data_IF_846248366380
#
_entry.id   IF_846248366380
#
_cell.length_a   1.000
_cell.length_b   1.000
_cell.length_c   1.000
_cell.angle_alpha   90.00
_cell.angle_beta   90.00
_cell.angle_gamma   90.00
#
_symmetry.space_group_name_H-M   'P 1'
#
loop_
_entity.id
_entity.type
_entity.pdbx_description
1 polymer ?
#
# COMPACT_ATOMS: atom_id res chain seq x y z
N UNK A 1 11.60 -13.86 2.48
CA UNK A 1 11.42 -12.81 2.02
C UNK A 1 10.46 -12.21 2.13
N UNK A 2 10.09 -10.33 2.78
CA UNK A 2 9.32 -9.63 3.40
C UNK A 2 8.98 -8.93 2.05
N UNK A 3 7.88 -8.88 2.42
CA UNK A 3 6.93 -7.86 1.15
C UNK A 3 6.46 -7.00 2.19
N UNK A 4 6.54 -5.52 1.58
CA UNK A 4 5.64 -4.52 2.41
C UNK A 4 4.77 -3.55 1.43
N UNK A 5 3.39 -3.86 1.85
CA UNK A 5 2.36 -3.54 1.32
C UNK A 5 1.96 -1.66 1.65
N UNK A 6 2.63 -1.00 0.77
CA UNK A 6 2.04 0.43 0.76
C UNK A 6 0.78 0.99 0.22
N UNK A 7 -0.27 1.46 0.73
CA UNK A 7 -1.12 1.93 0.08
C UNK A 7 -1.21 3.81 0.39
N UNK A 8 -0.62 4.56 -1.04
CA UNK A 8 -0.61 5.48 -0.44
C UNK A 8 -1.74 6.84 -0.13
N UNK A 9 -1.62 7.75 0.89
CA UNK A 9 -2.39 8.76 1.20
C UNK A 9 -2.03 9.08 2.71
N UNK A 10 -2.92 10.02 2.92
CA UNK A 10 -2.94 10.96 4.16
C UNK A 10 -2.72 10.00 5.52
N UNK A 11 -3.90 8.71 5.36
CA UNK A 11 -3.52 7.91 6.35
C UNK A 11 -3.19 6.67 5.07
N UNK A 12 -1.53 6.67 5.37
CA UNK A 12 -0.75 5.35 4.61
C UNK A 12 -1.37 3.86 5.36
N UNK A 13 -1.71 2.86 4.05
CA UNK A 13 -2.22 1.48 4.80
C UNK A 13 -0.60 1.36 4.33
N UNK A 14 -0.33 0.28 5.67
CA UNK A 14 1.10 -0.25 5.68
C UNK A 14 0.81 -1.91 5.82
N UNK A 15 1.28 -2.71 5.15
CA UNK A 15 1.38 -4.05 5.69
C UNK A 15 2.62 -4.49 5.20
N UNK A 16 2.77 -5.71 6.26
CA UNK A 16 3.94 -6.65 6.03
C UNK A 16 3.36 -7.94 6.18
N UNK A 17 4.35 -9.03 4.76
CA UNK A 17 3.72 -10.43 4.76
C UNK A 17 5.27 -10.95 4.60
N UNK A 18 5.22 -11.95 5.00
CA UNK A 18 6.28 -13.34 5.13
C UNK A 18 5.72 -13.86 3.99
N UNK A 19 6.66 -14.12 3.08
CA UNK A 19 6.87 -15.26 1.73
C UNK A 19 6.88 -16.56 2.73
N UNK A 20 7.58 -16.46 3.40
CA UNK A 20 8.00 -18.16 3.90
C UNK A 20 7.22 -18.58 4.97
N UNK A 21 5.82 -18.04 5.57
CA UNK A 21 5.20 -18.10 6.72
C UNK A 21 3.84 -18.58 5.77
N UNK A 22 4.07 -17.77 4.47
CA UNK A 22 2.90 -17.62 3.53
C UNK A 22 1.79 -16.44 4.57
N UNK A 23 1.73 -15.67 5.15
CA UNK A 23 1.42 -14.72 6.21
C UNK A 23 1.21 -13.37 6.54
N UNK A 24 0.41 -12.68 6.38
CA UNK A 24 0.27 -11.05 6.96
C UNK A 24 1.04 -11.22 8.45
N UNK A 25 2.33 -10.86 8.69
CA UNK A 25 2.51 -10.25 9.93
C UNK A 25 1.82 -8.67 10.72
N UNK A 26 1.79 -7.72 9.73
CA UNK A 26 1.59 -6.92 9.99
C UNK A 26 0.30 -6.14 9.14
N UNK A 27 -0.76 -5.24 9.31
CA UNK A 27 -2.03 -4.76 9.09
C UNK A 27 -1.89 -3.54 9.54
N UNK A 28 -1.88 -2.30 9.17
CA UNK A 28 -2.10 -0.98 10.11
C UNK A 28 -2.40 0.01 9.30
N UNK A 29 -3.08 1.30 9.65
CA UNK A 29 -2.81 2.47 8.96
C UNK A 29 -1.43 3.29 9.99
N UNK A 30 -0.87 4.06 8.93
CA UNK A 30 0.27 5.12 9.97
C UNK A 30 0.64 6.27 8.83
N UNK A 31 0.82 7.41 9.64
CA UNK A 31 1.35 8.96 8.85
C UNK A 31 2.41 7.97 8.10
N UNK A 32 2.26 8.68 6.69
CA UNK A 32 3.13 8.79 6.12
C UNK A 32 4.82 8.30 6.63
N UNK A 33 5.31 9.39 7.25
CA UNK A 33 6.79 9.09 8.06
C UNK A 33 7.24 8.48 8.70
N UNK A 34 5.97 7.41 9.61
CA UNK A 34 5.75 6.63 10.31
C UNK A 34 6.35 5.51 9.39
N UNK A 35 5.45 5.35 8.44
CA UNK A 35 5.42 4.33 7.72
C UNK A 35 6.92 3.85 6.80
N UNK A 36 7.48 5.38 6.84
CA UNK A 36 8.95 5.83 5.71
C UNK A 36 9.88 5.30 6.72
N UNK A 37 9.73 5.30 8.23
CA UNK A 37 10.93 4.92 8.99
C UNK A 37 10.83 3.05 9.62
N UNK A 38 9.59 3.05 9.30
CA UNK A 38 9.31 1.44 9.58
C UNK A 38 10.03 0.63 8.49
N UNK A 39 10.02 0.86 6.90
CA UNK A 39 10.87 0.44 6.33
C UNK A 39 11.83 0.81 6.24
N UNK A 40 12.50 1.49 6.11
CA UNK A 40 14.19 1.81 6.25
C UNK A 40 14.36 0.82 7.91
N UNK A 41 13.42 0.59 8.92
CA UNK A 41 14.03 -0.30 9.78
C UNK A 41 14.10 -1.75 9.13
N UNK A 42 12.96 -2.06 8.26
CA UNK A 42 12.87 -3.63 7.97
C UNK A 42 14.34 -3.41 7.09
N UNK A 43 14.80 -2.49 6.15
CA UNK A 43 15.74 -2.64 5.21
C UNK A 43 16.91 -2.85 5.96
N UNK A 44 17.89 -2.20 6.62
CA UNK A 44 18.59 -2.05 7.66
C UNK A 44 19.26 -3.42 8.50
N UNK A 45 18.06 -4.00 9.05
CA UNK A 45 17.44 -5.36 9.76
C UNK A 45 18.27 -6.33 8.29
N UNK A 46 17.48 -6.00 7.36
CA UNK A 46 17.96 -7.25 6.18
C UNK A 46 19.73 -6.94 5.96
N UNK A 47 19.90 -5.60 5.80
CA UNK A 47 21.23 -5.29 5.37
C UNK A 47 22.43 -5.61 6.43
N UNK A 48 21.93 -5.69 7.60
CA UNK A 48 23.17 -6.38 9.31
C UNK A 48 22.97 -7.93 8.71
N UNK A 49 22.32 -8.35 7.97
CA UNK A 49 21.82 -9.87 7.92
C UNK A 49 21.46 -10.51 9.06
N UNK A 50 20.72 -9.86 9.58
CA UNK A 50 19.50 -10.42 10.50
C UNK A 50 18.29 -10.63 9.96
N UNK A 51 17.69 -9.58 9.03
CA UNK A 51 16.73 -9.73 8.09
C UNK A 51 16.39 -10.53 7.19
N UNK A 52 15.03 -10.91 6.60
CA UNK A 52 14.45 -11.10 5.03
C UNK A 52 14.87 -10.06 4.06
N UNK A 53 14.89 -10.47 3.09
CA UNK A 53 15.41 -9.63 1.92
C UNK A 53 14.01 -8.92 1.99
N UNK A 54 13.84 -7.66 1.69
CA UNK A 54 12.52 -6.86 1.43
C UNK A 54 12.48 -5.91 0.25
N UNK A 55 11.15 -6.52 -0.17
CA UNK A 55 10.59 -5.57 -1.32
C UNK A 55 9.40 -5.14 -0.92
N UNK A 56 9.31 -3.52 -1.44
CA UNK A 56 8.11 -2.69 -1.41
C UNK A 56 7.25 -2.58 -2.55
N UNK A 57 5.81 -2.51 -2.25
CA UNK A 57 4.77 -2.62 -3.67
C UNK A 57 3.79 -1.15 -2.83
N UNK A 58 4.02 -0.43 -3.66
CA UNK A 58 3.43 1.31 -3.59
C UNK A 58 2.29 1.06 -4.57
N UNK A 59 1.09 1.50 -3.93
CA UNK A 59 0.05 2.03 -5.07
C UNK A 59 0.48 3.19 -5.34
N UNK A 60 0.15 3.21 -7.01
CA UNK A 60 0.59 4.30 -7.59
C UNK A 60 -0.41 4.96 -8.45
N UNK A 61 -1.42 5.75 -8.11
CA UNK A 61 -2.77 6.32 -8.43
C UNK A 61 -2.25 6.95 -9.72
N UNK A 62 -0.82 7.22 -9.85
CA UNK A 62 -0.76 8.20 -11.32
C UNK A 62 -0.56 7.51 -12.25
N UNK A 63 -0.52 5.67 -11.91
CA UNK A 63 -0.68 5.11 -13.60
C UNK A 63 -1.90 4.83 -13.66
N UNK A 64 -2.98 5.09 -13.13
CA UNK A 64 -4.60 4.83 -13.42
C UNK A 64 -5.30 5.78 -14.35
N UNK A 65 -5.43 4.33 -15.01
CA UNK A 65 -6.23 4.73 -16.55
C UNK A 65 -7.76 5.34 -16.18
N UNK A 66 -7.83 6.26 -16.77
CA UNK A 66 -9.44 7.32 -16.96
C UNK A 66 -9.97 6.24 -17.67
N UNK A 67 -10.98 5.16 -17.26
CA UNK A 67 -11.89 4.69 -17.61
C UNK A 67 -13.19 4.78 -17.61
N UNK A 68 -14.95 5.51 -18.12
CA UNK A 68 -15.85 5.88 -17.63
C UNK A 68 -16.09 6.89 -17.14
N UNK A 69 -15.51 8.10 -17.07
CA UNK A 69 -16.11 9.36 -17.02
C UNK A 69 -17.38 9.94 -17.94
N UNK A 70 -17.67 9.32 -18.63
CA UNK A 70 -18.41 9.88 -19.94
C UNK A 70 -20.31 10.14 -19.34
N UNK A 71 -20.22 8.97 -18.00
CA UNK A 71 -21.39 8.71 -17.21
C UNK A 71 -21.54 9.71 -15.94
N UNK A 72 -20.23 10.28 -15.55
CA UNK A 72 -20.46 11.33 -14.13
C UNK A 72 -20.69 12.42 -14.31
N UNK A 73 -22.17 12.73 -13.43
CA UNK A 73 -22.06 14.22 -12.77
C UNK A 73 -21.11 15.03 -12.49
N UNK A 74 -20.90 16.59 -13.20
CA UNK A 74 -19.84 17.15 -12.90
C UNK A 74 -19.28 17.54 -11.48
N UNK A 75 -20.47 17.20 -10.43
CA UNK A 75 -20.17 17.66 -8.75
C UNK A 75 -19.50 16.25 -8.83
N UNK A 76 -19.56 15.50 -9.11
CA UNK A 76 -18.94 13.94 -8.68
C UNK A 76 -17.52 13.72 -8.76
N UNK A 77 -17.41 14.73 -10.04
CA UNK A 77 -16.03 14.71 -10.96
C UNK A 77 -15.12 16.16 -10.51
N UNK A 78 -15.67 16.37 -10.00
CA UNK A 78 -14.79 17.83 -9.10
C UNK A 78 -14.78 17.29 -7.80
N UNK A 79 -15.43 16.76 -6.78
CA UNK A 79 -15.34 16.03 -6.06
C UNK A 79 -14.11 14.90 -5.88
N UNK A 80 -14.13 14.44 -6.95
CA UNK A 80 -13.13 12.92 -7.18
C UNK A 80 -12.02 13.82 -7.28
N UNK A 81 -12.18 14.58 -8.06
CA UNK A 81 -10.32 15.68 -8.80
C UNK A 81 -9.80 16.51 -7.53
N UNK A 82 -10.09 16.83 -6.63
CA UNK A 82 -9.91 17.54 -5.22
C UNK A 82 -9.12 16.68 -4.39
N UNK A 83 -8.99 15.57 -4.54
CA UNK A 83 -8.10 14.66 -3.76
C UNK A 83 -6.92 14.43 -4.21
N UNK A 84 -7.31 14.21 -5.99
CA UNK A 84 -6.04 13.13 -6.83
C UNK A 84 -4.84 14.09 -6.23
N UNK A 85 -4.57 15.42 -6.61
CA UNK A 85 -3.30 16.08 -6.36
C UNK A 85 -2.43 15.42 -5.22
N UNK A 86 -3.08 15.13 -4.03
CA UNK A 86 -2.61 15.15 -2.98
C UNK A 86 -2.04 13.28 -3.25
N UNK A 87 -2.91 12.31 -3.14
CA UNK A 87 -2.76 10.99 -3.35
C UNK A 87 -1.13 11.01 -4.50
N UNK A 88 -1.15 11.87 -5.25
CA UNK A 88 -0.39 11.68 -6.71
C UNK A 88 0.88 12.05 -6.08
N UNK A 89 0.93 13.54 -5.20
CA UNK A 89 1.94 13.74 -4.37
C UNK A 89 3.12 12.77 -3.77
N UNK A 90 1.94 12.08 -2.57
CA UNK A 90 2.29 11.00 -1.59
C UNK A 90 3.17 9.85 -2.65
N UNK A 91 2.49 9.58 -3.53
CA UNK A 91 3.31 8.19 -4.51
C UNK A 91 4.55 9.10 -5.26
N UNK A 92 4.54 9.99 -5.62
CA UNK A 92 5.63 10.48 -6.05
C UNK A 92 7.00 10.58 -4.77
N UNK A 93 6.40 11.49 -3.25
CA UNK A 93 7.45 11.61 -2.24
C UNK A 93 7.87 9.84 -2.54
N UNK A 94 7.02 8.48 -2.12
CA UNK A 94 7.54 7.18 -1.44
C UNK A 94 8.32 6.96 -3.09
N UNK A 95 7.91 7.11 -4.34
CA UNK A 95 9.09 6.87 -5.42
C UNK A 95 10.33 7.32 -5.20
N UNK A 96 10.81 8.89 -4.84
CA UNK A 96 11.65 9.20 -4.97
C UNK A 96 12.38 8.55 -3.51
N UNK A 97 11.55 8.52 -2.06
CA UNK A 97 12.18 8.15 -0.89
C UNK A 97 12.79 6.62 -0.96
N UNK A 98 12.38 5.96 -1.91
CA UNK A 98 12.94 4.35 -2.00
C UNK A 98 13.70 4.55 -2.87
N UNK A 99 14.06 5.08 -3.70
CA UNK A 99 14.65 5.22 -4.80
C UNK A 99 16.16 5.69 -4.21
N UNK A 100 15.91 6.75 -3.13
CA UNK A 100 17.17 7.28 -2.21
C UNK A 100 18.21 6.23 -1.21
N UNK A 101 16.62 5.24 -0.42
CA UNK A 101 17.10 4.19 0.20
C UNK A 101 17.68 2.88 -0.35
N UNK A 102 17.99 3.03 -1.87
CA UNK A 102 17.98 2.15 -2.76
C UNK A 102 17.53 0.60 -2.49
N UNK A 103 16.40 0.84 -1.53
CA UNK A 103 15.69 -1.18 -1.29
C UNK A 103 14.78 -1.10 -2.64
N UNK A 104 14.45 -2.28 -2.88
CA UNK A 104 14.03 -3.20 -3.55
C UNK A 104 12.39 -2.54 -3.82
N UNK A 105 11.92 -1.92 -5.14
CA UNK A 105 10.91 -1.76 -4.74
C UNK A 105 9.33 -1.82 -6.14
N UNK A 106 8.51 -2.01 -6.42
CA UNK A 106 7.30 -1.68 -7.16
C UNK A 106 6.63 -1.24 -7.38
N UNK A 107 6.23 0.32 -8.19
CA UNK A 107 5.02 1.03 -8.56
C UNK A 107 3.96 0.28 -8.73
N UNK A 108 2.44 0.22 -8.26
CA UNK A 108 1.46 -0.73 -8.31
C UNK A 108 0.70 -0.13 -8.77
N UNK A 109 -0.29 0.09 -10.38
CA UNK A 109 -1.20 0.84 -10.72
C UNK A 109 -2.65 -0.11 -9.50
N UNK A 110 -3.42 1.22 -9.16
CA UNK A 110 -4.69 0.76 -7.88
C UNK A 110 -5.19 -0.71 -9.27
N UNK A 111 -5.26 -1.68 -8.37
CA UNK A 111 -6.37 -2.72 -9.08
C UNK A 111 -7.84 -1.91 -8.96
N UNK A 112 -8.95 -2.70 -10.26
CA UNK A 112 -10.19 -2.57 -10.22
C UNK A 112 -11.04 -3.41 -9.45
N UNK A 113 -11.20 -2.30 -8.31
CA UNK A 113 -11.77 -2.94 -6.87
C UNK A 113 -13.51 -1.77 -7.18
N UNK A 114 -14.19 -2.56 -7.57
CA UNK A 114 -15.66 -2.36 -8.08
C UNK A 114 -16.67 -2.27 -6.25
N UNK A 115 -15.41 -2.82 -5.45
CA UNK A 115 -16.36 -2.94 -4.02
C UNK A 115 -15.09 -3.27 -3.56
N UNK A 116 -15.12 -2.04 -2.09
CA UNK A 116 -13.94 -2.16 -1.07
C UNK A 116 -14.39 -3.61 -0.39
N UNK A 117 -13.37 -3.78 0.06
CA UNK A 117 -12.75 -4.85 1.02
C UNK A 117 -12.97 -4.96 2.15
N UNK A 118 -14.55 -5.74 2.77
CA UNK A 118 -15.16 -5.79 4.35
C UNK A 118 -13.68 -6.59 5.07
N UNK A 119 -13.96 -5.94 6.03
CA UNK A 119 -13.22 -6.90 7.29
C UNK A 119 -13.61 -8.36 7.36
N UNK A 120 -15.32 -8.47 7.23
CA UNK A 120 -15.13 -10.19 7.26
C UNK A 120 -14.81 -10.52 6.49
N UNK A 121 -14.84 -10.19 4.55
CA UNK A 121 -13.88 -10.69 3.84
C UNK A 121 -13.04 -11.09 3.61
N UNK A 122 -11.95 -10.06 4.00
CA UNK A 122 -10.60 -9.84 4.53
C UNK A 122 -10.01 -10.81 5.69
N UNK A 123 -10.63 -11.43 6.68
CA UNK A 123 -10.34 -12.14 7.56
C UNK A 123 -11.04 -13.44 6.96
N UNK A 124 -11.57 -13.65 6.28
CA UNK A 124 -12.28 -15.04 5.45
C UNK A 124 -10.72 -15.15 4.71
N UNK A 125 -10.78 -14.08 3.65
CA UNK A 125 -9.36 -14.68 2.64
C UNK A 125 -7.75 -14.62 3.21
N UNK A 126 -8.00 -13.65 4.27
CA UNK A 126 -6.30 -13.97 4.91
C UNK A 126 -6.05 -14.28 6.26
N UNK A 127 -7.15 -14.93 7.08
CA UNK A 127 -7.02 -15.19 8.05
C UNK A 127 -7.02 -14.35 9.23
N UNK A 128 -6.36 -13.06 8.86
CA UNK A 128 -5.94 -11.99 10.12
C UNK A 128 -7.53 -11.49 11.02
N UNK A 129 -7.31 -11.95 12.13
CA UNK A 129 -7.95 -12.20 13.17
C UNK A 129 -7.96 -10.52 13.89
N UNK A 130 -7.19 -9.50 13.61
CA UNK A 130 -7.38 -8.04 14.45
C UNK A 130 -7.98 -7.02 13.67
N UNK A 131 -8.16 -6.13 14.21
CA UNK A 131 -9.28 -4.92 13.52
C UNK A 131 -8.43 -4.58 12.45
N UNK A 132 -9.11 -4.00 11.50
CA UNK A 132 -8.36 -3.52 10.28
C UNK A 132 -9.12 -2.29 9.86
N UNK A 133 -8.50 -0.91 8.98
CA UNK A 133 -9.22 -0.47 8.44
C UNK A 133 -9.02 -0.05 6.70
N UNK A 134 -9.82 0.31 5.83
CA UNK A 134 -9.55 0.10 4.43
C UNK A 134 -7.97 0.24 4.08
N UNK A 135 -7.42 1.10 4.67
CA UNK A 135 -6.65 1.61 3.99
C UNK A 135 -5.13 0.62 4.58
N UNK A 136 -5.38 -0.37 5.79
CA UNK A 136 -4.37 -1.47 6.08
C UNK A 136 -4.79 -2.07 5.20
N UNK A 137 -6.02 -2.82 4.49
CA UNK A 137 -6.20 -3.50 4.00
C UNK A 137 -5.90 -3.38 2.21
N UNK A 138 -6.13 -2.65 1.71
CA UNK A 138 -5.83 -1.75 0.90
C UNK A 138 -4.00 -2.19 0.51
N UNK A 139 -3.51 -1.55 1.81
CA UNK A 139 -2.22 -2.23 1.44
C UNK A 139 -1.37 -3.84 1.77
N UNK A 140 -2.07 -4.53 2.64
CA UNK A 140 -2.35 -5.65 2.37
C UNK A 140 -2.43 -6.99 1.23
N UNK A 141 -3.65 -5.81 0.36
CA UNK A 141 -4.15 -6.57 -0.81
C UNK A 141 -2.63 -6.46 -1.97
N UNK A 142 -1.89 -5.92 -1.66
CA UNK A 142 -1.17 -5.17 -2.79
C UNK A 142 0.41 -6.78 -2.49
N UNK A 143 0.60 -7.20 -1.05
CA UNK A 143 1.16 -7.92 -0.94
C UNK A 143 0.62 -9.46 -0.65
N UNK A 144 -0.09 -9.71 -0.39
CA UNK A 144 -1.09 -10.89 -0.05
C UNK A 144 -0.69 -11.76 -1.07
N UNK A 145 -0.34 -13.03 -0.71
CA UNK A 145 0.12 -14.31 -1.75
C UNK A 145 1.24 -14.36 -2.46
N UNK A 146 2.35 -13.30 -2.32
CA UNK A 146 3.84 -13.16 -3.07
C UNK A 146 4.41 -14.76 -2.05
#
# INVERSE_FOLDING_TARGET
MIYVGIDTGVNTGFAVWDSKQRSLLQVCSLPIHKAMERVRSLYDEYKAGIGDKVIVRVEDPRQRTWFGTERMSREMERKKLQGVGSVKRDASIWDDYLKELGVEYEMVAPKRNVTKLTQERFKALTGWQKQTNEHGRDGAMLVYGF
#
